data_IF_280157382567
#
_entry.id   IF_280157382567
#
_cell.length_a   1.000
_cell.length_b   1.000
_cell.length_c   1.000
_cell.angle_alpha   90.00
_cell.angle_beta   90.00
_cell.angle_gamma   90.00
#
_symmetry.space_group_name_H-M   'P 1'
#
loop_
_entity.id
_entity.type
_entity.pdbx_description
1 polymer ?
#
# COMPACT_ATOMS: atom_id res chain seq x y z
N UNK A 1 -22.71 9.87 8.74
CA UNK A 1 -21.76 10.01 9.06
C UNK A 1 -21.04 9.12 8.34
N UNK A 2 -19.32 9.69 7.91
CA UNK A 2 -18.42 8.72 7.50
C UNK A 2 -17.73 7.48 8.36
N UNK A 3 -18.12 6.67 7.97
CA UNK A 3 -17.63 5.63 8.95
C UNK A 3 -16.33 4.83 7.59
N UNK A 4 -15.22 5.17 8.26
CA UNK A 4 -13.71 4.71 7.70
C UNK A 4 -13.78 2.95 8.34
N UNK A 5 -13.64 2.26 7.27
CA UNK A 5 -13.26 0.64 7.85
C UNK A 5 -12.00 0.38 7.37
N UNK A 6 -11.73 -0.59 7.46
CA UNK A 6 -10.04 -1.57 7.48
C UNK A 6 -10.40 -2.45 6.06
N UNK A 7 -10.24 -2.15 4.77
CA UNK A 7 -10.67 -2.75 3.69
C UNK A 7 -9.87 -4.28 2.92
N UNK A 8 -8.52 -3.93 3.86
CA UNK A 8 -7.50 -5.06 3.14
C UNK A 8 -6.46 -4.47 4.02
N UNK A 9 -5.50 -5.52 4.10
CA UNK A 9 -4.26 -5.98 4.93
C UNK A 9 -3.33 -6.52 3.75
N UNK A 10 -2.08 -5.89 3.32
CA UNK A 10 -1.53 -5.87 2.27
C UNK A 10 -0.28 -6.73 3.14
N UNK A 11 -0.05 -7.87 3.28
CA UNK A 11 0.92 -8.79 3.57
C UNK A 11 2.33 -8.52 2.79
N UNK A 12 3.52 -9.05 3.26
CA UNK A 12 4.59 -9.57 2.83
C UNK A 12 5.35 -8.80 2.25
N UNK A 13 5.04 -7.27 2.00
CA UNK A 13 5.79 -6.10 1.27
C UNK A 13 6.93 -5.40 1.57
N UNK A 14 6.78 -5.59 3.26
CA UNK A 14 7.76 -5.09 4.15
C UNK A 14 8.20 -6.04 5.08
N UNK A 15 9.09 -5.98 5.79
CA UNK A 15 9.63 -6.62 6.89
C UNK A 15 10.27 -5.30 8.02
N UNK A 16 10.43 -4.05 7.76
CA UNK A 16 10.49 -3.17 8.66
C UNK A 16 9.67 -1.82 8.21
N UNK A 17 9.81 -0.98 9.53
CA UNK A 17 8.75 0.23 9.06
C UNK A 17 8.65 1.40 7.71
N UNK A 18 7.82 1.05 7.28
CA UNK A 18 6.93 1.99 6.08
C UNK A 18 7.08 3.07 6.06
N UNK A 19 8.15 4.24 5.67
CA UNK A 19 8.38 5.58 5.49
C UNK A 19 6.96 6.44 4.92
N UNK A 20 6.65 5.53 3.34
CA UNK A 20 6.16 6.88 2.38
C UNK A 20 5.00 5.80 2.26
N UNK A 21 3.70 6.14 1.24
CA UNK A 21 3.05 5.65 0.62
C UNK A 21 2.45 6.33 0.03
N UNK A 22 2.08 6.14 -1.46
CA UNK A 22 1.78 7.20 -2.77
C UNK A 22 0.96 6.25 -3.54
N UNK A 23 -0.68 6.69 -4.17
CA UNK A 23 -1.46 6.62 -5.00
C UNK A 23 -1.06 6.77 -6.01
N UNK A 24 -0.57 5.68 -7.48
CA UNK A 24 -1.08 5.91 -8.97
C UNK A 24 -1.70 7.06 -9.39
N UNK A 25 -1.72 7.84 -10.39
CA UNK A 25 -2.84 8.86 -10.63
C UNK A 25 -3.83 8.48 -10.81
N UNK A 26 -4.22 7.03 -11.95
CA UNK A 26 -5.22 6.23 -12.15
C UNK A 26 -6.01 5.17 -10.88
N UNK A 27 -5.28 5.51 -10.06
CA UNK A 27 -5.76 4.83 -8.54
C UNK A 27 -5.52 3.33 -7.94
N UNK A 28 -4.97 2.89 -9.42
CA UNK A 28 -5.04 1.13 -9.53
C UNK A 28 -3.55 0.49 -8.86
N UNK A 29 -2.78 1.68 -8.02
CA UNK A 29 -1.82 0.96 -7.63
C UNK A 29 -1.18 1.81 -6.76
N UNK A 30 -0.54 1.34 -5.73
CA UNK A 30 -0.07 1.99 -4.48
C UNK A 30 1.43 1.83 -4.42
N UNK A 31 2.14 2.21 -4.20
CA UNK A 31 3.65 2.38 -4.27
C UNK A 31 4.12 2.44 -2.18
N UNK A 32 4.42 1.61 -1.69
CA UNK A 32 5.08 1.57 -0.41
C UNK A 32 6.70 1.83 -0.25
N UNK A 33 7.54 2.35 0.57
CA UNK A 33 8.50 2.54 0.99
C UNK A 33 8.99 2.29 2.03
N UNK A 34 10.13 1.61 2.71
CA UNK A 34 10.35 1.61 4.50
C UNK A 34 11.77 1.14 4.23
N UNK A 35 12.12 1.16 5.52
CA UNK A 35 13.33 1.20 5.68
C UNK A 35 14.11 -0.08 5.63
N UNK A 36 13.76 -1.59 5.30
CA UNK A 36 14.07 -2.89 4.74
C UNK A 36 14.99 -2.98 3.31
N UNK A 37 14.88 -1.48 2.97
CA UNK A 37 15.64 -1.20 1.62
C UNK A 37 14.85 -1.46 0.61
N UNK A 38 13.31 -1.79 0.57
CA UNK A 38 12.47 -2.15 -0.76
C UNK A 38 11.33 -0.92 -1.38
N UNK A 39 10.90 -1.49 -1.91
CA UNK A 39 9.90 -0.17 -3.14
C UNK A 39 8.53 -1.20 -3.22
N UNK A 40 7.54 -1.64 -2.51
CA UNK A 40 6.45 -2.38 -3.08
C UNK A 40 5.41 -1.68 -3.60
N UNK A 41 5.41 -2.34 -4.75
CA UNK A 41 3.74 -1.88 -5.83
C UNK A 41 3.04 -2.75 -5.56
N UNK A 42 1.41 -2.49 -5.19
CA UNK A 42 0.44 -3.17 -5.08
C UNK A 42 -0.67 -2.69 -6.09
N UNK A 43 -0.67 -3.71 -6.85
CA UNK A 43 -2.10 -3.43 -7.80
C UNK A 43 -3.32 -3.90 -7.15
N UNK A 44 -4.45 -3.25 -7.50
CA UNK A 44 -5.83 -3.33 -6.84
C UNK A 44 -6.32 -4.91 -7.89
N UNK A 45 -6.15 -5.91 -7.86
CA UNK A 45 -6.81 -7.24 -8.33
C UNK A 45 -8.19 -6.59 -8.11
N UNK A 46 -8.92 -7.09 -9.33
CA UNK A 46 -10.12 -6.83 -9.66
C UNK A 46 -11.11 -7.71 -8.91
N UNK A 47 -12.46 -6.71 -8.88
CA UNK A 47 -13.58 -7.55 -7.76
C UNK A 47 -14.11 -8.89 -8.30
#
# INVERSE_FOLDING_TARGET
ERNWVCRSTLSDGHTRSIRSVAWSYCGNRIASAGFDAKVSIWERQGQ
#
